data_IF_227367248965
#
_entry.id   IF_227367248965
#
_cell.length_a   1.000
_cell.length_b   1.000
_cell.length_c   1.000
_cell.angle_alpha   90.00
_cell.angle_beta   90.00
_cell.angle_gamma   90.00
#
_symmetry.space_group_name_H-M   'P 1'
#
loop_
_entity.id
_entity.type
_entity.pdbx_description
1 polymer ?
#
# COMPACT_ATOMS: atom_id res chain seq x y z
N UNK A 1 -1.00 -14.35 3.38
CA UNK A 1 -0.76 -14.98 2.11
C UNK A 1 -1.05 -16.37 2.50
N UNK A 2 -1.71 -17.38 1.75
CA UNK A 2 -1.88 -17.28 0.49
C UNK A 2 -3.43 -17.09 -0.10
N UNK A 3 -4.08 -16.56 1.17
CA UNK A 3 -5.63 -16.26 0.90
C UNK A 3 -5.84 -14.98 0.19
N UNK A 4 -4.93 -14.04 0.11
CA UNK A 4 -4.97 -12.68 -0.93
C UNK A 4 -4.99 -12.69 -2.47
N UNK A 5 -4.55 -13.67 -2.73
CA UNK A 5 -4.16 -13.87 -4.26
C UNK A 5 -5.25 -13.77 -5.24
N UNK A 6 -6.66 -13.38 -4.82
CA UNK A 6 -8.27 -12.72 -5.52
C UNK A 6 -7.77 -11.36 -5.43
N UNK A 7 -6.95 -10.94 -4.60
CA UNK A 7 -7.35 -9.14 -4.51
C UNK A 7 -6.90 -8.51 -5.25
N UNK A 8 -6.34 -8.26 -5.95
CA UNK A 8 -6.08 -7.78 -7.60
C UNK A 8 -6.92 -7.63 -8.69
N UNK A 9 -7.34 -9.11 -8.59
CA UNK A 9 -8.44 -9.37 -10.46
C UNK A 9 -9.98 -9.46 -9.77
N UNK A 10 -10.08 -8.79 -8.07
CA UNK A 10 -11.20 -8.28 -7.53
C UNK A 10 -11.06 -6.77 -7.82
N UNK A 11 -10.10 -6.43 -7.41
CA UNK A 11 -10.01 -4.65 -7.53
C UNK A 11 -10.57 -4.27 -8.90
N UNK A 12 -9.62 -5.00 -10.04
CA UNK A 12 -9.58 -4.89 -11.41
C UNK A 12 -11.35 -4.64 -11.56
N UNK A 13 -11.80 -5.64 -11.24
CA UNK A 13 -13.64 -6.00 -12.15
C UNK A 13 -14.21 -5.37 -10.99
N UNK A 14 -14.20 -5.35 -9.93
CA UNK A 14 -15.14 -4.36 -8.71
C UNK A 14 -15.04 -2.83 -9.26
N UNK A 15 -16.37 -2.42 -9.26
CA UNK A 15 -16.73 -0.75 -9.08
C UNK A 15 -15.63 -0.17 -8.55
N UNK A 16 -15.09 0.85 -9.25
CA UNK A 16 -14.28 1.74 -8.17
C UNK A 16 -14.85 2.17 -6.99
N UNK A 17 -16.19 2.66 -6.44
CA UNK A 17 -16.17 2.88 -4.96
C UNK A 17 -16.22 1.27 -4.14
N UNK A 18 -16.54 0.74 -4.83
CA UNK A 18 -16.62 -1.12 -4.12
C UNK A 18 -15.27 -1.44 -3.66
N UNK A 19 -14.25 -0.61 -4.68
CA UNK A 19 -13.37 -1.07 -4.52
C UNK A 19 -12.49 -0.65 -3.53
N UNK A 20 -12.95 0.48 -3.24
CA UNK A 20 -12.19 1.74 -2.44
C UNK A 20 -12.66 1.38 -1.08
N UNK A 21 -13.69 0.70 -0.59
CA UNK A 21 -14.53 0.36 0.75
C UNK A 21 -14.13 -1.40 0.88
N UNK A 22 -13.95 -1.74 0.02
CA UNK A 22 -13.25 -3.39 -0.08
C UNK A 22 -11.49 -3.19 0.73
N UNK A 23 -11.18 -1.93 0.40
CA UNK A 23 -9.64 -1.84 0.79
C UNK A 23 -9.52 -1.87 1.54
N UNK A 24 -10.19 -1.34 2.19
CA UNK A 24 -10.64 -0.40 3.81
C UNK A 24 -10.95 -1.17 5.25
N UNK A 25 -12.28 -1.04 4.56
CA UNK A 25 -12.93 -1.78 5.85
C UNK A 25 -12.53 -3.61 6.15
N UNK A 26 -12.52 -4.28 4.65
CA UNK A 26 -12.34 -5.67 5.27
C UNK A 26 -11.13 -5.74 5.90
N UNK A 27 -10.22 -4.99 5.89
CA UNK A 27 -9.08 -5.03 6.07
C UNK A 27 -9.06 -4.38 7.89
N UNK A 28 -9.32 -3.46 7.98
CA UNK A 28 -9.42 -3.20 9.78
C UNK A 28 -10.45 -4.16 10.55
N UNK A 29 -11.51 -4.35 9.73
CA UNK A 29 -11.98 -5.65 10.20
C UNK A 29 -11.41 -6.93 10.16
N UNK A 30 -10.95 -7.23 9.29
CA UNK A 30 -9.64 -8.86 9.60
C UNK A 30 -8.51 -8.66 10.50
N UNK A 31 -7.83 -6.89 10.79
CA UNK A 31 -7.12 -7.05 11.54
C UNK A 31 -7.25 -6.73 13.33
N UNK A 32 -8.86 -5.81 13.08
CA UNK A 32 -9.56 -6.23 14.38
C UNK A 32 -9.59 -7.85 14.80
N UNK A 33 -9.80 -8.53 13.72
CA UNK A 33 -10.46 -9.68 14.60
C UNK A 33 -8.91 -10.32 14.77
N UNK A 34 -7.92 -10.29 13.91
CA UNK A 34 -6.50 -10.82 13.79
C UNK A 34 -5.90 -10.69 15.22
N UNK A 35 -6.41 -9.47 16.23
CA UNK A 35 -5.66 -9.23 17.29
C UNK A 35 -6.27 -9.72 18.63
N UNK A 36 -7.64 -10.04 18.43
CA UNK A 36 -8.27 -10.63 18.85
C UNK A 36 -7.84 -12.19 19.45
N UNK A 37 -8.25 -12.91 18.00
CA UNK A 37 -7.32 -14.17 17.91
C UNK A 37 -6.26 -14.69 18.95
N UNK A 38 -5.06 -13.60 17.88
CA UNK A 38 -3.71 -14.42 18.42
C UNK A 38 -3.29 -13.57 19.79
N UNK A 39 -4.04 -12.49 20.46
CA UNK A 39 -4.18 -12.09 21.50
C UNK A 39 -3.14 -12.74 22.52
N UNK A 40 -4.15 -14.00 22.97
CA UNK A 40 -3.23 -15.88 23.78
C UNK A 40 -2.22 -16.09 23.31
N UNK A 41 -1.94 -16.03 22.04
CA UNK A 41 -0.44 -16.10 21.46
C UNK A 41 0.55 -15.80 21.23
N UNK A 42 0.20 -14.46 21.24
CA UNK A 42 1.16 -13.37 20.37
C UNK A 42 2.26 -13.51 21.39
N UNK A 43 2.85 -14.05 22.36
CA UNK A 43 4.12 -14.19 22.90
C UNK A 43 4.62 -15.43 22.87
N UNK A 44 3.98 -16.71 22.30
CA UNK A 44 4.64 -17.94 21.91
C UNK A 44 5.43 -17.60 20.81
N UNK A 45 6.57 -17.93 21.28
CA UNK A 45 7.68 -18.03 19.58
C UNK A 45 7.72 -19.02 18.75
N UNK A 46 6.81 -19.88 18.46
CA UNK A 46 6.46 -20.29 17.42
C UNK A 46 5.50 -19.58 16.47
N UNK A 47 4.15 -18.79 17.56
CA UNK A 47 3.22 -18.29 16.70
C UNK A 47 3.61 -17.05 16.18
N UNK A 48 4.71 -16.15 16.55
CA UNK A 48 5.83 -14.83 16.31
C UNK A 48 6.34 -15.59 14.78
N UNK A 49 7.17 -16.71 15.30
CA UNK A 49 7.90 -17.22 13.78
C UNK A 49 7.30 -17.13 11.94
N UNK A 50 5.82 -17.98 12.96
CA UNK A 50 4.71 -17.95 11.60
C UNK A 50 4.32 -16.80 11.19
N UNK A 51 4.02 -15.74 12.00
CA UNK A 51 3.22 -14.53 11.88
C UNK A 51 4.34 -13.76 10.79
N UNK A 52 5.89 -13.82 11.34
CA UNK A 52 6.77 -12.99 10.39
C UNK A 52 7.03 -13.57 9.26
N UNK A 53 7.21 -15.08 9.07
CA UNK A 53 7.03 -15.46 7.64
C UNK A 53 6.00 -15.13 6.83
N UNK A 54 4.71 -15.34 7.19
CA UNK A 54 3.75 -15.05 6.97
C UNK A 54 3.58 -13.65 6.23
N UNK A 55 4.34 -12.61 6.82
CA UNK A 55 4.19 -11.05 6.93
C UNK A 55 5.92 -10.49 5.69
N UNK A 56 6.76 -11.94 5.95
CA UNK A 56 7.64 -11.54 4.82
C UNK A 56 7.53 -12.04 3.61
N UNK A 57 6.40 -13.08 3.36
CA UNK A 57 6.03 -13.65 2.52
C UNK A 57 5.30 -12.98 1.73
N UNK A 58 3.85 -11.93 2.37
CA UNK A 58 2.65 -11.19 2.18
C UNK A 58 3.99 -9.78 1.38
N UNK A 59 4.63 -9.34 2.01
CA UNK A 59 5.36 -8.19 0.81
C UNK A 59 5.79 -8.74 -0.12
N UNK A 60 6.36 -9.66 0.08
CA UNK A 60 7.29 -10.41 -1.07
C UNK A 60 6.40 -10.01 -2.21
N UNK A 61 5.29 -10.98 -2.03
CA UNK A 61 4.35 -11.52 -3.09
C UNK A 61 3.79 -9.69 -3.67
N UNK A 62 3.14 -9.19 -2.48
CA UNK A 62 2.59 -7.84 -2.80
C UNK A 62 3.56 -7.00 -3.61
N UNK A 63 4.65 -6.64 -3.33
CA UNK A 63 5.48 -5.81 -3.96
C UNK A 63 6.29 -5.93 -5.44
N UNK A 64 6.78 -7.26 -5.72
CA UNK A 64 6.87 -8.20 -6.59
C UNK A 64 5.54 -7.72 -8.12
N UNK A 65 4.38 -8.11 -7.21
CA UNK A 65 3.02 -8.17 -8.35
C UNK A 65 2.86 -7.08 -8.78
N UNK A 66 2.97 -5.83 -8.02
CA UNK A 66 2.94 -4.58 -8.15
C UNK A 66 3.76 -3.92 -8.76
N UNK A 67 5.02 -4.01 -9.41
CA UNK A 67 5.79 -3.37 -10.15
C UNK A 67 5.17 -3.76 -11.56
N UNK A 68 4.95 -4.71 -12.35
CA UNK A 68 4.73 -4.99 -13.58
C UNK A 68 3.37 -4.52 -13.82
N UNK A 69 2.38 -3.85 -12.81
CA UNK A 69 1.37 -3.87 -13.39
C UNK A 69 0.94 -2.21 -13.99
N UNK A 70 0.10 -2.58 -15.26
CA UNK A 70 -0.17 -1.31 -15.73
C UNK A 70 -1.55 -0.26 -15.24
N UNK A 71 -2.56 -1.64 -14.96
CA UNK A 71 -3.88 -0.91 -14.01
C UNK A 71 -3.53 -0.50 -13.09
N UNK A 72 -4.29 0.92 -12.68
CA UNK A 72 -4.03 1.29 -11.69
C UNK A 72 -4.69 0.58 -10.32
N UNK A 73 -5.51 0.11 -10.43
CA UNK A 73 -6.32 -0.52 -9.96
C UNK A 73 -6.04 -2.03 -9.03
N UNK A 74 -5.59 -2.62 -10.21
CA UNK A 74 -4.77 -3.92 -9.83
C UNK A 74 -3.82 -3.83 -9.18
N UNK A 75 -2.42 -2.74 -9.44
CA UNK A 75 -1.56 -1.98 -8.63
C UNK A 75 -1.77 -1.85 -7.05
N UNK A 76 -3.00 -1.30 -7.20
CA UNK A 76 -3.54 -1.08 -5.70
C UNK A 76 -3.86 -2.08 -5.04
N UNK A 77 -4.30 -3.15 -5.23
CA UNK A 77 -4.46 -4.92 -5.51
C UNK A 77 -3.15 -5.33 -4.58
N UNK A 78 -2.77 -5.21 -5.07
CA UNK A 78 -1.24 -5.86 -5.02
C UNK A 78 -0.54 -5.05 -3.68
N UNK A 79 -0.31 -3.58 -3.99
CA UNK A 79 -0.01 -2.47 -3.26
C UNK A 79 -0.73 -2.44 -1.77
N UNK A 80 -2.19 -3.04 -1.74
CA UNK A 80 -3.02 -3.48 -0.69
C UNK A 80 -2.55 -4.69 0.11
N UNK A 81 -2.26 -5.61 -0.45
CA UNK A 81 -1.44 -6.64 -0.01
C UNK A 81 0.18 -6.69 0.75
N UNK A 82 0.85 -5.76 -0.17
CA UNK A 82 2.04 -5.45 0.63
C UNK A 82 2.16 -4.30 2.01
N UNK A 83 0.76 -3.45 1.85
CA UNK A 83 0.08 -3.15 3.52
C UNK A 83 0.01 -3.72 4.11
N UNK A 84 -0.69 -4.89 3.98
CA UNK A 84 -1.04 -5.77 5.33
C UNK A 84 0.21 -6.79 5.51
N UNK A 85 1.42 -6.52 4.48
CA UNK A 85 2.39 -7.53 5.22
C UNK A 85 3.33 -6.15 6.24
N UNK A 86 3.39 -5.31 6.31
CA UNK A 86 4.02 -3.93 7.15
C UNK A 86 3.40 -4.09 8.37
N UNK A 87 1.61 -4.20 8.01
CA UNK A 87 1.01 -4.37 9.54
C UNK A 87 0.82 -5.46 10.01
N UNK A 88 1.70 -6.74 10.03
CA UNK A 88 0.88 -7.72 10.60
C UNK A 88 2.10 -8.17 11.43
N UNK A 89 3.46 -7.72 11.87
CA UNK A 89 4.47 -7.62 12.23
C UNK A 89 3.69 -7.00 13.86
N UNK A 90 3.50 -6.13 13.39
CA UNK A 90 2.64 -5.08 14.88
C UNK A 90 1.84 -6.38 15.67
N UNK A 91 1.67 -7.29 15.46
CA UNK A 91 0.58 -8.85 15.85
C UNK A 91 1.43 -9.33 16.52
N UNK A 92 3.22 -9.20 16.99
CA UNK A 92 3.81 -10.46 17.04
C UNK A 92 4.31 -9.70 18.13
N UNK A 93 4.75 -10.24 19.14
CA UNK A 93 4.94 -9.95 20.68
C UNK A 93 3.94 -8.83 21.45
N UNK A 94 4.29 -8.84 22.15
CA UNK A 94 4.10 -7.20 22.98
C UNK A 94 4.42 -5.95 23.42
N UNK A 95 4.36 -4.86 23.45
CA UNK A 95 4.54 -3.77 23.56
C UNK A 95 4.15 -2.98 25.01
N UNK A 96 4.63 -2.97 26.13
CA UNK A 96 4.40 -2.53 27.24
C UNK A 96 3.14 -3.53 27.66
N UNK A 97 3.10 -4.91 27.71
CA UNK A 97 2.35 -5.60 27.74
C UNK A 97 0.65 -5.72 27.20
N UNK A 98 0.79 -4.61 26.04
CA UNK A 98 -0.26 -4.42 25.16
C UNK A 98 -0.10 -5.62 23.72
N UNK A 99 -0.86 -6.06 22.97
CA UNK A 99 -0.99 -6.24 21.90
C UNK A 99 -0.71 -5.26 20.79
N UNK A 100 -0.24 -5.12 19.47
CA UNK A 100 -0.50 -4.07 19.00
C UNK A 100 -1.17 -2.41 19.43
N UNK A 101 -0.37 -2.14 19.96
CA UNK A 101 -0.55 -0.51 20.39
C UNK A 101 -0.87 -0.21 19.59
N UNK A 102 -0.01 -0.29 18.53
CA UNK A 102 0.41 1.00 17.18
C UNK A 102 -0.56 0.90 16.12
N UNK A 103 -0.83 -0.47 15.85
CA UNK A 103 -1.77 -0.89 14.56
C UNK A 103 -2.62 -0.24 14.16
N UNK A 104 -3.80 0.06 14.95
CA UNK A 104 -4.87 1.43 14.86
C UNK A 104 -4.25 2.53 14.30
N UNK A 105 -3.00 3.13 14.70
CA UNK A 105 -2.54 4.10 14.06
C UNK A 105 -2.17 4.07 12.37
N UNK A 106 -1.54 2.61 12.32
CA UNK A 106 -1.08 2.36 10.64
C UNK A 106 -2.42 2.13 9.71
N UNK A 107 -3.30 1.28 10.68
CA UNK A 107 -4.73 1.16 9.75
C UNK A 107 -5.53 2.37 9.26
N UNK A 108 -5.24 3.75 10.48
CA UNK A 108 -5.77 4.86 9.89
C UNK A 108 -5.57 5.93 8.88
N UNK A 109 -4.25 6.13 8.71
CA UNK A 109 -2.82 6.33 7.96
C UNK A 109 -3.41 5.73 6.62
N UNK A 110 -3.32 4.29 6.75
CA UNK A 110 -3.76 3.47 5.57
C UNK A 110 -5.06 3.72 4.65
N UNK A 111 -6.01 3.86 5.85
CA UNK A 111 -7.16 4.59 5.35
C UNK A 111 -7.30 5.81 4.59
N UNK A 112 -6.90 6.79 5.15
CA UNK A 112 -6.80 8.09 4.54
C UNK A 112 -5.72 8.48 3.22
N UNK A 113 -4.99 7.37 2.81
CA UNK A 113 -3.92 7.87 1.76
C UNK A 113 -4.98 6.47 1.00
N UNK A 114 -5.70 4.99 0.95
CA UNK A 114 -5.94 4.48 0.04
C UNK A 114 -7.42 4.83 -0.32
N UNK A 115 -7.88 5.91 0.35
CA UNK A 115 -9.47 6.09 0.08
C UNK A 115 -9.38 7.69 -0.86
N UNK A 116 -8.03 8.79 -0.73
CA UNK A 116 -7.82 9.81 -1.66
C UNK A 116 -7.18 9.22 -2.69
N UNK A 117 -6.45 7.86 -2.72
CA UNK A 117 -6.09 7.89 -4.18
C UNK A 117 -7.35 6.57 -5.10
N UNK A 118 -8.09 5.88 -4.26
CA UNK A 118 -9.31 6.06 -5.24
C UNK A 118 -10.28 6.83 -5.48
N UNK A 119 -10.56 7.83 -4.32
CA UNK A 119 -11.01 9.07 -5.22
C UNK A 119 -10.59 9.92 -6.15
N UNK A 120 -9.52 9.75 -6.32
CA UNK A 120 -8.60 10.69 -7.87
C UNK A 120 -8.74 9.12 -8.88
N UNK A 121 -8.77 8.21 -8.38
CA UNK A 121 -8.82 7.25 -9.83
C UNK A 121 -10.58 7.25 -9.84
N UNK A 122 -11.63 7.30 -9.47
CA UNK A 122 -12.73 8.01 -9.61
C UNK A 122 -12.62 9.04 -10.79
N UNK A 123 -11.84 9.88 -10.10
CA UNK A 123 -12.27 11.37 -10.85
C UNK A 123 -11.75 11.23 -12.30
N UNK A 124 -10.63 10.37 -12.46
CA UNK A 124 -9.93 10.53 -13.56
C UNK A 124 -10.88 9.04 -14.92
N UNK A 125 -11.56 8.32 -13.80
CA UNK A 125 -11.62 7.39 -14.74
C UNK A 125 -13.40 8.01 -15.49
N UNK A 126 -13.67 8.81 -14.42
CA UNK A 126 -15.18 9.57 -14.87
C UNK A 126 -14.72 10.73 -15.90
N UNK A 127 -13.59 11.00 -16.04
CA UNK A 127 -12.97 12.14 -17.22
C UNK A 127 -12.58 11.18 -18.82
N UNK A 128 -11.67 10.46 -18.49
CA UNK A 128 -10.79 10.11 -19.12
C UNK A 128 -11.52 8.45 -19.96
N UNK A 129 -12.41 7.79 -19.13
CA UNK A 129 -13.03 6.20 -19.18
C UNK A 129 -11.73 5.15 -18.93
N UNK A 130 -10.71 5.76 -18.26
CA UNK A 130 -9.59 4.61 -18.47
C UNK A 130 -8.99 4.48 -16.82
N UNK A 131 -8.48 3.57 -16.49
CA UNK A 131 -7.95 3.24 -15.76
C UNK A 131 -6.41 2.95 -15.25
N UNK A 132 -6.08 2.55 -16.45
CA UNK A 132 -4.60 2.99 -16.94
C UNK A 132 -3.53 3.78 -16.24
N UNK A 133 -2.38 3.41 -15.54
CA UNK A 133 -1.35 4.73 -15.23
C UNK A 133 -1.11 5.88 -16.10
N UNK A 134 -1.45 5.58 -17.45
CA UNK A 134 -1.40 6.39 -18.34
C UNK A 134 -2.33 6.88 -18.49
N UNK A 135 -3.87 7.08 -18.31
CA UNK A 135 -4.46 8.11 -18.40
C UNK A 135 -4.59 9.49 -17.26
N UNK A 136 -3.40 8.92 -16.65
CA UNK A 136 -2.93 10.33 -15.63
C UNK A 136 -1.86 11.11 -15.96
N UNK A 137 -1.77 10.98 -17.51
CA UNK A 137 -0.58 11.70 -18.23
C UNK A 137 -0.89 13.32 -17.58
N UNK A 138 -0.38 14.10 -17.83
CA UNK A 138 -0.72 15.79 -17.76
C UNK A 138 -1.82 16.25 -17.01
N UNK A 139 -2.10 15.36 -15.96
CA UNK A 139 -3.03 15.61 -14.82
C UNK A 139 -2.23 17.23 -14.27
N UNK A 140 -0.96 17.16 -13.97
CA UNK A 140 -0.27 18.26 -13.15
C UNK A 140 -0.81 19.56 -14.05
N UNK A 141 -0.92 19.66 -15.50
CA UNK A 141 -1.19 20.61 -15.98
C UNK A 141 -2.86 21.14 -15.80
N UNK A 142 -3.17 19.85 -16.27
CA UNK A 142 -5.43 19.93 -16.81
C UNK A 142 -5.34 20.02 -15.17
N UNK A 143 -5.41 19.82 -14.28
CA UNK A 143 -6.07 19.93 -12.62
C UNK A 143 -4.61 19.58 -11.36
N UNK A 144 -3.96 20.98 -11.67
CA UNK A 144 -2.70 20.83 -10.71
C UNK A 144 -2.96 20.78 -9.09
N UNK A 145 -4.06 20.78 -8.77
CA UNK A 145 -4.53 20.81 -7.34
C UNK A 145 -5.01 19.25 -7.33
N UNK A 146 -5.66 18.63 -8.34
CA UNK A 146 -5.76 17.58 -7.95
C UNK A 146 -4.94 16.29 -8.21
N UNK A 147 -3.59 16.81 -9.05
CA UNK A 147 -2.08 16.12 -9.12
C UNK A 147 -1.39 16.30 -7.68
N UNK A 148 -1.58 16.85 -7.33
CA UNK A 148 -1.02 18.09 -5.59
C UNK A 148 -1.16 16.64 -4.69
N UNK A 149 -2.74 16.71 -4.33
CA UNK A 149 -3.07 15.84 -3.85
C UNK A 149 -2.85 14.40 -4.15
N UNK A 150 -2.89 13.71 -5.36
CA UNK A 150 -2.55 12.45 -5.63
C UNK A 150 -1.29 12.19 -5.48
N UNK A 151 -0.35 12.86 -5.59
CA UNK A 151 0.83 13.34 -5.23
C UNK A 151 1.49 12.98 -4.25
N UNK A 152 0.59 13.62 -2.74
CA UNK A 152 0.95 13.38 -1.72
C UNK A 152 0.14 11.96 -1.04
N UNK A 153 -1.39 11.37 -1.45
CA UNK A 153 -1.49 10.26 -1.23
C UNK A 153 -0.28 8.90 -1.66
N UNK A 154 -0.25 9.16 -2.94
CA UNK A 154 1.06 7.74 -3.44
C UNK A 154 2.50 8.32 -2.57
N UNK A 155 2.72 9.49 -2.81
CA UNK A 155 4.38 9.74 -1.73
C UNK A 155 4.09 9.07 -0.53
N UNK A 156 2.86 9.04 0.50
CA UNK A 156 2.46 8.78 1.44
C UNK A 156 2.46 7.07 1.72
N UNK A 157 1.73 6.53 0.55
CA UNK A 157 2.07 5.26 0.23
C UNK A 157 3.14 4.58 0.07
N UNK A 158 4.32 5.30 -0.33
CA UNK A 158 5.46 5.23 -0.68
C UNK A 158 6.25 5.44 0.74
N UNK A 159 5.88 5.92 1.34
CA UNK A 159 6.74 6.28 2.86
C UNK A 159 7.52 7.08 2.98
N UNK A 160 7.41 8.42 2.17
CA UNK A 160 8.66 9.42 1.69
C UNK A 160 8.00 9.92 3.29
N UNK A 161 9.73 10.29 3.63
CA UNK A 161 10.32 10.95 4.86
C UNK A 161 9.12 12.33 4.75
N UNK A 162 8.91 12.75 6.41
CA UNK A 162 7.61 13.77 6.61
C UNK A 162 6.72 13.35 6.13
N UNK A 163 6.14 12.42 5.66
CA UNK A 163 4.21 12.14 5.52
C UNK A 163 3.71 10.54 6.62
N UNK A 164 2.78 10.60 6.85
CA UNK A 164 2.36 9.92 7.65
C UNK A 164 2.53 8.32 7.08
N UNK A 165 2.07 7.94 5.99
CA UNK A 165 2.79 6.62 5.72
C UNK A 165 4.36 6.24 6.03
N UNK A 166 5.45 7.49 6.40
CA UNK A 166 6.79 7.04 6.41
C UNK A 166 6.84 6.64 8.03
N UNK A 167 5.52 7.38 8.71
CA UNK A 167 5.52 7.13 10.68
C UNK A 167 5.00 5.66 10.85
N UNK A 168 3.93 5.44 9.73
CA UNK A 168 3.43 4.45 9.94
C UNK A 168 4.61 3.04 9.95
N UNK A 169 5.34 2.98 8.48
CA UNK A 169 6.32 2.45 8.28
C UNK A 169 7.51 1.86 9.73
N UNK A 170 7.93 3.26 10.17
CA UNK A 170 9.09 3.04 11.01
C UNK A 170 8.38 2.51 12.57
N UNK A 171 7.39 2.72 12.44
CA UNK A 171 6.56 2.10 13.76
C UNK A 171 6.46 0.52 13.37
N UNK A 172 6.42 -0.55 12.20
CA UNK A 172 6.84 -1.57 12.15
C UNK A 172 8.16 -1.77 12.05
N UNK A 173 8.96 -1.26 11.54
CA UNK A 173 10.21 -1.52 12.00
C UNK A 173 11.12 -1.46 13.05
N UNK A 174 10.68 -0.53 14.12
CA UNK A 174 10.89 -0.29 15.52
C UNK A 174 10.23 -1.41 16.08
N UNK A 175 9.20 -2.08 15.74
CA UNK A 175 8.18 -2.90 16.80
C UNK A 175 9.01 -4.71 16.31
N UNK A 176 9.40 -4.32 14.94
CA UNK A 176 10.14 -5.65 14.95
C UNK A 176 11.63 -5.43 15.71
N UNK A 177 12.47 -4.33 15.55
CA UNK A 177 14.05 -4.72 16.58
C UNK A 177 13.45 -4.86 18.12
N UNK A 178 12.34 -4.23 18.11
CA UNK A 178 12.37 -4.45 20.03
C UNK A 178 11.54 -5.79 20.26
N UNK A 179 11.08 -6.17 19.07
CA UNK A 179 10.82 -8.22 19.18
C UNK A 179 12.02 -9.22 19.48
N UNK A 180 12.94 -8.63 19.06
CA UNK A 180 14.05 -9.11 19.51
C UNK A 180 15.27 -10.11 18.40
N UNK A 181 16.09 -10.27 18.52
CA UNK A 181 17.07 -10.58 17.58
C UNK A 181 16.57 -12.04 16.90
N UNK A 182 15.81 -12.52 17.10
CA UNK A 182 15.85 -14.08 16.14
C UNK A 182 14.71 -13.82 15.12
N UNK A 183 14.12 -12.45 14.85
CA UNK A 183 13.61 -12.19 13.85
C UNK A 183 13.82 -10.79 13.09
N UNK A 184 15.12 -10.59 13.24
CA UNK A 184 16.02 -9.62 12.64
C UNK A 184 16.32 -10.18 11.36
N UNK A 185 15.97 -10.64 11.10
CA UNK A 185 16.21 -11.71 9.41
C UNK A 185 14.92 -11.13 8.81
N UNK A 186 13.89 -10.54 9.22
CA UNK A 186 12.79 -10.01 9.13
C UNK A 186 13.04 -8.41 8.41
N UNK A 187 13.77 -7.56 8.92
CA UNK A 187 14.25 -6.30 8.59
C UNK A 187 14.60 -5.78 7.15
N UNK A 188 15.37 -6.61 6.35
CA UNK A 188 16.27 -6.73 5.49
C UNK A 188 15.31 -6.85 4.02
N UNK A 189 14.06 -7.69 4.37
CA UNK A 189 12.73 -8.00 3.31
C UNK A 189 11.79 -6.79 3.70
N UNK A 190 11.62 -6.31 4.98
CA UNK A 190 10.97 -4.99 5.10
C UNK A 190 11.34 -3.49 4.34
N UNK A 191 13.17 -3.67 4.78
CA UNK A 191 13.86 -2.50 3.97
C UNK A 191 13.47 -2.69 2.33
N UNK A 192 13.90 -3.79 1.52
CA UNK A 192 13.64 -4.22 0.36
C UNK A 192 12.36 -4.06 -0.44
N UNK A 193 11.72 -4.21 0.44
CA UNK A 193 10.14 -3.92 0.10
C UNK A 193 9.47 -2.92 0.13
N UNK A 194 9.67 -1.79 0.96
CA UNK A 194 9.69 -0.74 1.39
C UNK A 194 9.98 0.20 -0.25
N UNK A 195 11.71 -0.20 -0.29
CA UNK A 195 12.08 0.44 -1.36
C UNK A 195 12.23 0.53 -2.74
N UNK A 196 11.26 -0.89 -2.99
CA UNK A 196 10.63 -1.42 -4.48
C UNK A 196 9.02 -0.78 -4.62
N UNK A 197 8.50 -0.56 -2.75
CA UNK A 197 7.23 0.51 -2.96
C UNK A 197 7.47 2.20 -3.27
N UNK A 198 8.79 2.53 -3.67
CA UNK A 198 8.90 3.74 -4.12
C UNK A 198 8.64 3.80 -5.52
N UNK A 199 8.92 2.30 -6.30
CA UNK A 199 8.99 2.51 -7.84
C UNK A 199 8.20 2.29 -8.58
N UNK A 200 7.17 1.60 -7.95
CA UNK A 200 5.80 1.76 -8.40
C UNK A 200 4.36 2.66 -8.12
N UNK A 201 4.63 3.22 -6.47
CA UNK A 201 4.31 4.62 -6.49
C UNK A 201 4.70 5.48 -7.35
N UNK A 202 6.22 5.66 -7.11
CA UNK A 202 6.49 6.96 -8.25
C UNK A 202 6.57 6.98 -9.89
N UNK A 203 5.82 5.71 -10.39
CA UNK A 203 5.66 5.39 -11.61
C UNK A 203 4.39 6.17 -11.87
N UNK A 204 3.42 6.22 -11.09
CA UNK A 204 1.97 6.93 -10.95
C UNK A 204 2.16 8.60 -11.09
N UNK A 205 3.01 8.74 -10.13
CA UNK A 205 3.59 10.39 -9.43
C UNK A 205 4.32 11.17 -11.43
N UNK A 206 5.55 10.37 -11.38
CA UNK A 206 5.92 10.62 -12.69
C UNK A 206 4.89 10.65 -13.82
N UNK A 207 4.20 9.85 -14.15
CA UNK A 207 2.87 9.96 -15.38
C UNK A 207 2.18 11.22 -15.47
N UNK A 208 2.13 11.80 -13.62
CA UNK A 208 1.01 12.60 -13.84
C UNK A 208 1.69 14.23 -14.71
N UNK A 209 3.15 13.84 -14.15
CA UNK A 209 3.76 15.44 -14.27
C UNK A 209 4.55 15.18 -15.99
N UNK A 210 4.56 13.92 -16.47
CA UNK A 210 4.70 13.65 -18.26
C UNK A 210 4.10 14.66 -18.80
N UNK A 211 4.66 15.20 -19.69
CA UNK A 211 3.90 16.18 -20.82
C UNK A 211 3.92 14.81 -22.34
N UNK A 212 2.83 14.77 -22.57
CA UNK A 212 2.17 14.22 -23.76
C UNK A 212 2.73 14.77 -24.74
N UNK A 213 3.91 15.13 -25.76
CA UNK A 213 3.68 15.00 -26.76
C UNK A 213 3.09 14.62 -27.97
N UNK A 214 2.11 14.67 -27.94
CA UNK A 214 1.37 14.04 -29.10
C UNK A 214 0.72 15.28 -30.29
N UNK A 215 1.21 15.65 -30.83
CA UNK A 215 1.39 16.35 -31.98
C UNK A 215 2.04 17.36 -32.10
N UNK A 216 3.57 17.01 -32.16
CA UNK A 216 4.16 18.10 -33.05
C UNK A 216 3.97 17.06 -34.60
N UNK A 217 3.14 16.89 -35.31
CA UNK A 217 2.61 17.17 -36.38
C UNK A 217 3.71 18.14 -37.09
N UNK A 218 4.72 17.91 -37.61
CA UNK A 218 5.59 19.20 -39.02
C UNK A 218 4.23 19.07 -39.65
N UNK A 219 3.87 20.30 -40.26
CA UNK A 219 3.76 20.98 -41.65
C UNK A 219 4.36 20.51 -42.85
N UNK A 220 3.77 19.22 -43.22
CA UNK A 220 4.20 18.76 -44.54
C UNK A 220 4.15 20.06 -45.35
N UNK A 221 5.09 20.49 -45.90
CA UNK A 221 4.87 21.84 -47.12
C UNK A 221 5.06 20.38 -48.61
#
# INVERSE_FOLDING_TARGET
VPMQLWIPDVYQGAPTPVTAFLSVASKVAGFALLGIILAPFAVLPPVEFVVALMAAATLLVGNLGAIPQTNLKRMMGYSSIAQAGFILPLFIGTVDGQLAPNAPFYLAVYLVMTFGAFFALAMIRIQRGSEEISAFRGLGKTNPRLALAVTIMFASLAGVPLTAGFFAKMISFVHVINTGLYLDWMLPVMIVCAASGFYYYFKVIRSMYSVSYTHLTLPTT
#
